data_IF_152003041489
#
_entry.id   IF_152003041489
#
_cell.length_a   1.000
_cell.length_b   1.000
_cell.length_c   1.000
_cell.angle_alpha   90.00
_cell.angle_beta   90.00
_cell.angle_gamma   90.00
#
_symmetry.space_group_name_H-M   'P 1'
#
loop_
_entity.id
_entity.type
_entity.pdbx_description
1 polymer ?
#
# COMPACT_ATOMS: atom_id res chain seq x y z
N UNK A 1 -99.85 4.21 -8.09
CA UNK A 1 -99.07 5.40 -7.06
C UNK A 1 -97.50 5.77 -7.49
N UNK A 2 -98.05 7.16 -7.62
CA UNK A 2 -96.69 7.86 -8.58
C UNK A 2 -96.52 8.94 -7.69
N UNK A 3 -95.48 8.96 -7.61
CA UNK A 3 -94.18 10.44 -7.25
C UNK A 3 -94.91 11.04 -5.36
N UNK A 4 -93.41 10.88 -5.26
CA UNK A 4 -92.95 12.97 -3.96
C UNK A 4 -91.50 12.53 -3.82
N UNK A 5 -90.83 13.39 -4.83
CA UNK A 5 -89.41 14.06 -4.26
C UNK A 5 -89.66 15.16 -3.67
N UNK A 6 -88.78 15.29 -2.84
CA UNK A 6 -88.59 16.71 -1.78
C UNK A 6 -87.03 17.02 -1.75
N UNK A 7 -86.61 18.05 -2.43
CA UNK A 7 -85.20 18.70 -2.78
C UNK A 7 -85.54 20.21 -2.07
N UNK A 8 -84.61 20.42 -1.62
CA UNK A 8 -84.27 22.56 -0.70
C UNK A 8 -83.97 21.93 0.20
N UNK A 9 -82.19 23.23 0.18
CA UNK A 9 -81.56 23.61 -0.23
C UNK A 9 -80.66 24.22 0.67
N UNK A 10 -79.23 24.31 0.30
CA UNK A 10 -78.30 26.13 0.71
C UNK A 10 -77.18 26.15 -0.19
N UNK A 11 -77.07 27.12 -0.94
CA UNK A 11 -76.67 27.54 -1.66
C UNK A 11 -74.61 27.55 -2.22
N UNK A 12 -74.45 28.00 -3.15
CA UNK A 12 -73.19 27.89 -3.84
C UNK A 12 -72.18 29.44 -3.95
N UNK A 13 -71.15 29.18 -3.51
CA UNK A 13 -70.14 29.96 -5.16
C UNK A 13 -69.14 28.98 -4.83
N UNK A 14 -68.84 28.92 -6.23
CA UNK A 14 -68.13 29.20 -7.68
C UNK A 14 -66.76 30.25 -7.34
N UNK A 15 -65.44 29.70 -7.14
CA UNK A 15 -64.39 30.63 -7.91
C UNK A 15 -63.80 29.25 -8.82
N UNK A 16 -63.47 29.85 -9.82
CA UNK A 16 -62.29 29.16 -10.89
C UNK A 16 -61.49 29.41 -11.04
N UNK A 17 -60.33 28.71 -11.24
CA UNK A 17 -58.74 29.04 -11.96
C UNK A 17 -57.68 28.25 -11.35
N UNK A 18 -57.91 27.53 -12.92
CA UNK A 18 -56.48 26.95 -13.44
C UNK A 18 -55.11 27.38 -12.57
N UNK A 19 -54.50 25.83 -12.53
CA UNK A 19 -53.04 26.21 -12.56
C UNK A 19 -52.53 25.32 -13.07
N UNK A 20 -52.42 25.90 -14.18
CA UNK A 20 -51.66 25.41 -15.27
C UNK A 20 -50.06 24.82 -14.94
N UNK A 21 -48.96 23.61 -15.58
CA UNK A 21 -47.82 23.38 -15.28
C UNK A 21 -47.15 24.28 -14.99
N UNK A 22 -46.28 24.38 -14.08
CA UNK A 22 -44.99 24.69 -13.84
C UNK A 22 -44.02 24.08 -14.20
N UNK A 23 -42.74 23.93 -14.60
CA UNK A 23 -41.42 23.07 -14.79
C UNK A 23 -41.23 23.32 -13.58
N UNK A 24 -40.72 22.14 -12.87
CA UNK A 24 -39.76 22.20 -11.87
C UNK A 24 -38.49 22.29 -12.64
N UNK A 25 -37.79 23.24 -13.25
CA UNK A 25 -36.48 23.97 -13.23
C UNK A 25 -35.66 24.01 -12.12
N UNK A 26 -34.67 22.51 -12.03
CA UNK A 26 -33.75 22.09 -10.92
C UNK A 26 -32.69 22.80 -11.65
N UNK A 27 -32.18 24.30 -11.12
CA UNK A 27 -30.89 24.83 -11.56
C UNK A 27 -29.73 23.96 -10.24
N UNK A 28 -28.66 23.26 -11.27
CA UNK A 28 -27.63 23.10 -10.46
C UNK A 28 -26.76 23.86 -10.76
N UNK A 29 -26.71 25.27 -9.37
CA UNK A 29 -25.88 26.22 -9.44
C UNK A 29 -24.80 25.75 -8.67
N UNK A 30 -23.68 25.67 -9.21
CA UNK A 30 -22.16 25.59 -8.27
C UNK A 30 -21.96 26.59 -7.28
N UNK A 31 -22.28 26.34 -6.01
CA UNK A 31 -22.17 27.89 -5.11
C UNK A 31 -20.95 27.24 -4.37
N UNK A 32 -19.56 28.93 -4.62
CA UNK A 32 -18.83 28.94 -3.90
C UNK A 32 -18.61 28.31 -2.34
N UNK A 33 -17.89 27.92 -2.00
CA UNK A 33 -17.87 28.03 -0.34
C UNK A 33 -17.41 28.87 0.44
N UNK A 34 -17.77 29.63 0.85
CA UNK A 34 -17.35 30.86 1.72
C UNK A 34 -16.27 30.26 2.68
N UNK A 35 -15.35 30.99 2.84
CA UNK A 35 -14.09 30.31 4.08
C UNK A 35 -14.66 30.02 5.33
N UNK A 36 -16.26 31.09 5.67
CA UNK A 36 -16.62 30.69 7.04
C UNK A 36 -17.36 29.36 7.39
N UNK A 37 -18.15 28.72 6.44
CA UNK A 37 -18.28 27.76 5.89
C UNK A 37 -16.91 26.29 6.40
N UNK A 38 -16.21 26.61 6.00
CA UNK A 38 -14.83 25.62 5.66
C UNK A 38 -14.46 25.92 7.17
N UNK A 39 -14.55 27.00 7.70
CA UNK A 39 -13.97 27.07 8.87
C UNK A 39 -14.65 26.15 10.01
N UNK A 40 -16.35 25.67 9.95
CA UNK A 40 -16.24 24.27 10.82
C UNK A 40 -16.02 23.15 10.32
N UNK A 41 -15.29 22.90 9.37
CA UNK A 41 -14.65 21.64 8.73
C UNK A 41 -12.88 21.95 9.46
N UNK A 42 -12.83 22.56 10.81
CA UNK A 42 -12.06 21.98 11.65
C UNK A 42 -11.96 20.64 12.29
N UNK A 43 -10.38 20.18 11.63
CA UNK A 43 -10.60 18.39 11.38
C UNK A 43 -10.39 18.02 13.29
N UNK A 44 -11.55 17.62 14.02
CA UNK A 44 -11.76 17.32 15.53
C UNK A 44 -11.39 15.91 15.51
N UNK A 45 -12.24 15.10 14.24
CA UNK A 45 -11.57 13.50 14.32
C UNK A 45 -10.92 13.30 12.60
N UNK A 46 -10.13 12.15 12.86
CA UNK A 46 -9.18 11.96 11.24
C UNK A 46 -10.31 11.47 10.99
N UNK A 47 -9.50 11.46 9.63
CA UNK A 47 -10.66 10.83 8.00
C UNK A 47 -10.38 9.21 7.93
N UNK A 48 -12.15 8.56 7.68
CA UNK A 48 -11.47 6.91 7.26
C UNK A 48 -12.56 7.43 6.23
N UNK A 49 -11.24 6.31 4.91
CA UNK A 49 -11.65 5.76 3.88
C UNK A 49 -11.67 4.20 3.48
N UNK A 50 -13.02 3.88 2.89
CA UNK A 50 -13.01 2.87 2.64
C UNK A 50 -12.74 2.30 1.43
N UNK A 51 -11.90 1.65 0.79
CA UNK A 51 -11.47 1.07 -0.37
C UNK A 51 -11.92 -0.02 -1.13
N UNK A 52 -12.52 0.08 -2.07
CA UNK A 52 -12.55 -1.28 -2.80
C UNK A 52 -12.68 -0.94 -3.87
N UNK A 53 -11.71 -2.16 -5.31
CA UNK A 53 -11.68 -1.42 -6.32
C UNK A 53 -11.18 -2.95 -7.16
N UNK A 54 -11.80 -2.47 -8.59
CA UNK A 54 -11.37 -3.49 -9.68
C UNK A 54 -10.87 -2.87 -10.61
N UNK A 55 -10.09 -3.04 -11.28
CA UNK A 55 -9.83 -2.93 -12.82
C UNK A 55 -9.09 -3.78 -13.49
N UNK A 56 -9.41 -3.60 -14.85
CA UNK A 56 -8.58 -4.53 -15.64
C UNK A 56 -7.96 -3.47 -17.04
N UNK A 57 -7.08 -3.30 -17.71
CA UNK A 57 -6.85 -3.12 -18.70
C UNK A 57 -6.10 -3.92 -19.91
N UNK A 58 -6.45 -3.63 -20.92
CA UNK A 58 -6.41 -4.28 -21.96
C UNK A 58 -5.03 -4.48 -22.50
N UNK A 59 -4.62 -3.33 -22.89
CA UNK A 59 -2.88 -2.34 -22.91
C UNK A 59 -2.68 -1.56 -22.69
N UNK A 60 -1.04 -1.30 -22.15
CA UNK A 60 -0.45 -0.40 -21.75
C UNK A 60 0.71 -0.41 -22.97
N UNK A 61 1.25 0.98 -23.58
CA UNK A 61 2.23 1.08 -24.37
C UNK A 61 3.04 2.28 -24.28
N UNK A 62 4.21 2.35 -23.96
CA UNK A 62 5.11 3.53 -23.90
C UNK A 62 5.63 3.57 -25.08
N UNK A 63 5.34 4.53 -26.06
CA UNK A 63 6.32 4.70 -27.27
C UNK A 63 7.82 5.37 -27.52
N UNK A 64 8.89 4.91 -27.40
CA UNK A 64 9.78 6.05 -27.80
C UNK A 64 10.87 5.12 -29.05
N UNK A 65 11.33 5.71 -29.80
CA UNK A 65 11.73 4.87 -31.04
C UNK A 65 11.92 3.12 -31.28
N UNK A 66 10.84 2.76 -30.68
CA UNK A 66 9.78 1.88 -30.59
C UNK A 66 9.17 2.13 -29.01
N UNK A 67 8.36 0.29 -28.67
CA UNK A 67 7.70 0.69 -27.48
C UNK A 67 8.05 -0.87 -26.77
N UNK A 68 7.16 -0.28 -25.69
CA UNK A 68 7.39 -1.45 -24.52
C UNK A 68 5.56 -1.21 -23.82
N UNK A 69 5.31 -2.65 -23.74
CA UNK A 69 4.09 -2.93 -24.05
C UNK A 69 3.70 -3.93 -22.73
N UNK A 70 2.36 -4.09 -22.08
CA UNK A 70 1.95 -4.94 -20.94
C UNK A 70 0.58 -5.25 -21.27
N UNK A 71 -0.06 -6.53 -21.47
CA UNK A 71 -1.55 -6.81 -21.88
C UNK A 71 -1.82 -7.41 -20.31
N UNK A 72 -3.10 -7.37 -20.64
CA UNK A 72 -4.31 -7.77 -19.86
C UNK A 72 -4.33 -7.58 -18.46
N UNK A 73 -3.72 -6.86 -17.90
CA UNK A 73 -3.49 -6.23 -16.50
C UNK A 73 -4.52 -6.78 -15.94
N UNK A 74 -5.03 -7.37 -14.97
CA UNK A 74 -6.17 -6.78 -14.28
C UNK A 74 -5.52 -6.95 -12.52
N UNK A 75 -6.34 -6.08 -11.76
CA UNK A 75 -6.24 -5.87 -10.18
C UNK A 75 -8.05 -6.47 -9.47
N UNK A 76 -7.96 -7.55 -8.69
CA UNK A 76 -8.62 -8.14 -8.03
C UNK A 76 -9.08 -8.67 -7.16
N UNK A 77 -9.59 -9.21 -6.46
CA UNK A 77 -9.06 -10.30 -5.18
C UNK A 77 -8.97 -11.55 -5.52
N UNK A 78 -8.51 -12.16 -4.48
CA UNK A 78 -8.33 -13.72 -4.74
C UNK A 78 -9.22 -13.91 -5.54
N UNK A 79 -9.36 -15.36 -6.01
CA UNK A 79 -10.63 -16.20 -6.43
C UNK A 79 -11.99 -15.34 -7.52
N UNK A 80 -11.22 -13.92 -7.40
CA UNK A 80 -11.94 -12.88 -8.43
C UNK A 80 -12.87 -12.48 -7.83
N UNK A 81 -12.80 -10.85 -7.74
CA UNK A 81 -14.01 -9.77 -7.28
C UNK A 81 -13.70 -8.65 -7.11
N UNK A 82 -14.12 -7.70 -6.36
CA UNK A 82 -13.60 -6.65 -5.87
C UNK A 82 -12.04 -6.72 -5.08
N UNK A 83 -10.92 -6.02 -4.60
CA UNK A 83 -10.20 -5.49 -3.80
C UNK A 83 -10.60 -5.35 -2.91
N UNK A 84 -11.15 -5.71 -1.88
CA UNK A 84 -12.16 -5.14 -0.79
C UNK A 84 -11.31 -4.94 0.40
N UNK A 85 -11.84 -4.92 1.51
CA UNK A 85 -11.62 -4.92 3.27
C UNK A 85 -10.42 -3.60 3.79
N UNK A 86 -9.91 -2.97 2.42
CA UNK A 86 -8.96 -1.60 2.60
C UNK A 86 -9.65 -0.70 3.72
N UNK A 87 -9.33 -0.22 4.61
CA UNK A 87 -9.55 0.82 5.17
C UNK A 87 -8.59 1.98 5.43
N UNK A 88 -7.98 2.98 4.84
CA UNK A 88 -7.04 3.92 5.27
C UNK A 88 -8.01 5.10 6.47
N UNK A 89 -6.94 5.10 7.66
CA UNK A 89 -7.85 6.58 8.88
C UNK A 89 -6.59 7.20 8.17
N UNK A 90 -6.62 8.32 8.19
CA UNK A 90 -5.83 9.65 7.87
C UNK A 90 -5.87 10.43 9.13
N UNK A 91 -5.13 10.80 10.34
CA UNK A 91 -5.22 11.33 11.30
C UNK A 91 -4.35 12.36 11.42
N UNK A 92 -4.49 13.11 12.22
CA UNK A 92 -2.93 14.60 12.66
C UNK A 92 -2.51 14.25 14.31
N UNK A 93 -1.49 13.66 14.74
CA UNK A 93 -1.61 13.23 16.17
C UNK A 93 -1.24 14.59 17.21
N UNK A 94 -2.53 14.43 18.00
CA UNK A 94 -2.05 15.31 19.64
C UNK A 94 -1.28 15.14 20.38
N UNK A 95 -1.29 15.61 21.58
CA UNK A 95 -0.58 15.69 22.55
C UNK A 95 -0.59 14.52 22.96
N UNK A 96 0.09 13.61 23.44
CA UNK A 96 0.29 12.05 23.96
C UNK A 96 -0.82 11.33 23.48
N UNK A 97 -1.25 11.40 22.08
CA UNK A 97 -2.36 10.59 21.80
C UNK A 97 -1.49 9.55 20.93
N UNK A 98 -2.45 7.95 21.24
CA UNK A 98 -1.65 7.07 20.57
C UNK A 98 -2.95 7.00 19.65
N UNK A 99 -1.92 6.69 18.27
CA UNK A 99 -2.95 6.28 17.03
C UNK A 99 -2.62 4.68 16.39
N UNK A 100 -3.55 4.15 15.87
CA UNK A 100 -3.75 2.81 15.35
C UNK A 100 -2.39 3.06 14.31
N UNK A 101 -1.44 1.87 14.38
CA UNK A 101 -0.42 1.76 13.64
C UNK A 101 -0.13 0.08 13.75
N UNK A 102 0.53 0.18 12.64
CA UNK A 102 0.99 -1.92 12.48
C UNK A 102 -0.07 -2.26 13.11
N UNK A 103 0.62 -3.31 14.21
CA UNK A 103 0.06 -4.55 14.35
C UNK A 103 -0.98 -3.94 15.86
N UNK A 104 -0.90 -2.89 15.77
CA UNK A 104 -1.95 -2.26 17.28
C UNK A 104 -3.40 -3.12 16.83
N UNK A 105 -3.83 -2.86 15.93
CA UNK A 105 -5.21 -3.80 15.95
C UNK A 105 -4.79 -4.94 16.14
N UNK A 106 -4.25 -6.01 15.92
CA UNK A 106 -3.82 -7.62 16.55
C UNK A 106 -3.70 -7.34 18.03
N UNK A 107 -3.21 -6.16 18.81
CA UNK A 107 -2.64 -6.28 20.23
C UNK A 107 -4.99 -5.89 20.78
N UNK A 108 -5.29 -5.08 20.08
CA UNK A 108 -6.86 -4.69 20.30
C UNK A 108 -7.32 -5.97 20.43
N UNK A 109 -7.15 -6.61 18.75
CA UNK A 109 -8.36 -7.78 18.99
C UNK A 109 -8.03 -9.13 20.66
N UNK A 110 -6.84 -9.09 20.30
CA UNK A 110 -6.15 -10.01 21.74
C UNK A 110 -6.74 -9.56 23.08
N UNK A 111 -6.65 -8.63 23.23
CA UNK A 111 -7.41 -7.56 24.52
C UNK A 111 -8.86 -7.84 24.61
N UNK A 112 -9.17 -8.32 23.24
CA UNK A 112 -10.81 -8.59 23.10
C UNK A 112 -11.05 -9.70 23.58
N UNK A 113 -9.92 -10.87 23.49
CA UNK A 113 -9.98 -11.93 23.66
C UNK A 113 -10.29 -13.01 22.94
N UNK A 114 -9.48 -12.55 21.09
CA UNK A 114 -10.24 -12.85 20.07
C UNK A 114 -8.79 -13.84 19.38
N UNK A 115 -7.14 -13.75 19.76
CA UNK A 115 -6.22 -14.16 19.89
C UNK A 115 -5.68 -14.60 21.00
N UNK A 116 -5.01 -15.90 21.39
CA UNK A 116 -4.37 -16.18 21.95
C UNK A 116 -2.87 -15.09 22.29
N UNK A 117 -3.38 -14.49 23.69
CA UNK A 117 -1.95 -13.69 24.05
C UNK A 117 -0.78 -14.28 24.57
N UNK A 118 -0.64 -15.52 24.51
CA UNK A 118 0.54 -16.88 24.57
C UNK A 118 1.52 -17.19 23.23
N UNK A 119 0.83 -16.36 22.20
CA UNK A 119 1.35 -16.62 20.82
C UNK A 119 2.43 -15.58 20.73
N UNK A 120 3.49 -15.80 20.32
CA UNK A 120 4.63 -15.44 20.48
C UNK A 120 4.60 -13.89 19.29
N UNK A 121 4.22 -13.50 18.05
CA UNK A 121 3.68 -12.93 17.45
C UNK A 121 2.77 -11.85 18.04
N UNK A 122 1.75 -12.28 18.78
CA UNK A 122 0.23 -11.64 19.48
C UNK A 122 1.13 -11.29 20.90
N UNK A 123 1.68 -11.94 21.75
CA UNK A 123 2.67 -11.43 22.94
C UNK A 123 3.57 -10.48 22.57
N UNK A 124 3.85 -10.29 21.38
CA UNK A 124 5.24 -9.04 21.23
C UNK A 124 3.91 -7.96 20.67
N UNK A 125 3.04 -8.01 20.00
CA UNK A 125 2.40 -6.69 19.20
C UNK A 125 1.43 -6.10 20.62
N UNK A 126 0.82 -7.12 21.55
CA UNK A 126 0.64 -6.42 22.85
C UNK A 126 1.77 -5.49 23.49
N UNK A 127 2.90 -6.04 23.46
CA UNK A 127 3.80 -5.29 24.10
C UNK A 127 4.12 -4.52 23.50
N UNK A 128 4.67 -4.46 22.26
CA UNK A 128 4.73 -3.52 21.55
C UNK A 128 3.65 -1.94 21.44
N UNK A 129 2.19 -1.91 21.50
CA UNK A 129 1.22 -0.93 21.34
C UNK A 129 0.85 -0.81 22.33
N UNK A 130 0.18 -1.87 23.39
CA UNK A 130 -0.41 -1.64 24.67
C UNK A 130 0.44 -0.51 25.40
N UNK A 131 0.28 0.52 26.01
CA UNK A 131 0.89 1.12 26.86
C UNK A 131 0.22 1.00 28.56
N UNK A 132 1.57 0.25 29.27
CA UNK A 132 1.83 -0.49 30.47
C UNK A 132 0.83 0.25 31.61
N UNK A 133 1.08 1.71 31.53
CA UNK A 133 0.06 2.53 32.22
C UNK A 133 -1.26 3.08 32.10
N UNK A 134 -1.64 3.34 30.80
CA UNK A 134 -3.22 3.87 30.33
C UNK A 134 -3.86 2.63 30.16
N UNK A 135 -3.01 1.98 29.48
CA UNK A 135 -4.06 0.58 28.82
C UNK A 135 -4.02 0.77 27.36
N UNK A 136 -4.04 2.33 27.21
CA UNK A 136 -4.23 2.54 25.46
C UNK A 136 -3.35 1.68 24.53
N UNK A 137 -4.15 1.47 23.47
CA UNK A 137 -3.48 0.66 22.40
C UNK A 137 -3.18 1.60 21.00
N UNK A 138 -1.99 1.09 20.69
CA UNK A 138 -1.37 2.56 19.62
C UNK A 138 0.13 2.71 19.39
N UNK A 139 0.13 3.99 18.98
CA UNK A 139 1.38 4.30 18.78
C UNK A 139 1.44 5.44 19.36
N UNK A 140 2.29 6.37 20.45
CA UNK A 140 2.27 7.74 20.58
C UNK A 140 3.56 8.35 19.54
N UNK A 141 2.61 9.42 18.49
CA UNK A 141 3.61 9.87 17.64
C UNK A 141 3.51 11.58 17.88
N UNK A 142 4.31 12.28 17.15
CA UNK A 142 4.98 14.24 17.79
C UNK A 142 3.74 14.39 17.18
N UNK A 143 3.66 15.66 18.41
CA UNK A 143 2.71 16.87 18.09
C UNK A 143 2.51 17.19 16.85
N UNK A 144 1.53 17.30 15.64
CA UNK A 144 1.44 17.44 14.75
C UNK A 144 2.00 16.71 13.50
N UNK A 145 2.00 15.52 13.76
CA UNK A 145 2.42 14.60 12.48
C UNK A 145 1.15 14.06 11.57
N UNK A 146 1.41 13.95 10.76
CA UNK A 146 0.29 13.19 10.23
C UNK A 146 0.69 11.42 9.84
N UNK A 147 -0.16 10.57 10.36
CA UNK A 147 -0.56 9.09 10.03
C UNK A 147 -1.85 8.58 9.00
N UNK A 148 -1.04 8.17 8.07
CA UNK A 148 -2.24 7.42 7.17
C UNK A 148 -1.56 6.15 7.63
N UNK A 149 -2.70 4.96 8.18
CA UNK A 149 -2.78 4.05 8.52
C UNK A 149 -3.72 3.38 7.99
N UNK A 150 -2.89 2.38 7.02
CA UNK A 150 -3.76 1.08 6.49
C UNK A 150 -4.28 -0.13 6.76
N UNK A 151 -5.35 -0.72 6.87
CA UNK A 151 -5.43 -1.80 7.66
C UNK A 151 -7.06 -2.48 7.36
N UNK A 152 -7.04 -3.61 7.55
CA UNK A 152 -8.46 -3.89 7.08
C UNK A 152 -9.70 -3.42 7.73
N UNK A 153 -11.09 -3.51 7.12
CA UNK A 153 -11.84 -3.02 7.69
C UNK A 153 -12.95 -4.06 8.65
N UNK A 154 -13.02 -5.31 8.33
CA UNK A 154 -13.33 -6.28 9.24
C UNK A 154 -12.27 -7.36 8.95
N UNK A 155 -12.29 -8.15 10.21
CA UNK A 155 -11.41 -9.20 9.90
C UNK A 155 -12.00 -10.76 10.04
N UNK A 156 -13.62 -10.79 9.83
CA UNK A 156 -14.75 -12.05 9.48
C UNK A 156 -14.92 -12.72 11.06
N UNK A 157 -14.31 -11.74 11.74
CA UNK A 157 -14.08 -12.33 13.57
C UNK A 157 -15.58 -12.58 14.07
N UNK A 158 -16.46 -11.91 14.16
CA UNK A 158 -17.59 -11.51 14.38
C UNK A 158 -18.97 -11.70 13.13
N UNK A 159 -19.52 -12.97 13.56
CA UNK A 159 -20.38 -13.46 12.90
C UNK A 159 -21.90 -12.98 13.63
N UNK A 160 -22.72 -11.78 13.01
CA UNK A 160 -23.28 -11.21 13.16
C UNK A 160 -24.80 -11.98 13.53
N UNK A 161 -24.76 -13.66 12.93
CA UNK A 161 -26.18 -14.53 12.99
C UNK A 161 -26.18 -15.94 14.16
N UNK A 162 -24.49 -15.55 14.60
CA UNK A 162 -24.29 -16.46 15.20
C UNK A 162 -24.78 -15.90 17.04
N UNK A 163 -25.23 -16.58 17.98
CA UNK A 163 -25.44 -16.68 19.26
C UNK A 163 -24.18 -16.38 20.10
N UNK A 164 -23.16 -17.76 19.97
CA UNK A 164 -21.84 -17.81 20.15
C UNK A 164 -20.80 -16.86 19.52
N UNK A 165 -20.19 -16.07 20.10
CA UNK A 165 -18.80 -15.41 19.72
C UNK A 165 -17.25 -16.40 19.79
N UNK A 166 -16.87 -16.35 18.20
CA UNK A 166 -15.92 -16.98 18.27
C UNK A 166 -14.51 -16.05 18.69
N UNK A 167 -14.30 -16.39 19.87
CA UNK A 167 -13.08 -15.89 20.79
C UNK A 167 -12.96 -16.82 21.45
N UNK A 168 -13.18 -18.07 22.03
CA UNK A 168 -12.90 -19.34 22.64
C UNK A 168 -11.66 -19.30 22.39
N UNK A 169 -10.81 -19.93 23.53
CA UNK A 169 -9.08 -21.00 23.21
C UNK A 169 -9.08 -21.72 22.18
N UNK A 170 -10.32 -22.27 21.31
CA UNK A 170 -10.56 -23.16 20.37
C UNK A 170 -10.56 -22.17 18.79
N UNK A 171 -11.31 -21.21 19.18
CA UNK A 171 -10.86 -20.41 17.82
C UNK A 171 -9.95 -19.59 17.37
N UNK A 172 -8.70 -19.30 18.42
CA UNK A 172 -7.56 -18.33 18.58
C UNK A 172 -6.55 -18.34 17.04
N UNK A 173 -6.38 -20.06 16.59
CA UNK A 173 -5.88 -19.76 15.58
C UNK A 173 -6.45 -19.55 14.74
N UNK A 174 -7.52 -20.14 14.45
CA UNK A 174 -8.33 -19.62 13.15
C UNK A 174 -8.95 -18.14 12.95
N UNK A 175 -8.92 -17.04 14.11
CA UNK A 175 -9.03 -15.86 14.44
C UNK A 175 -8.04 -15.42 13.86
N UNK A 176 -6.67 -16.10 14.23
CA UNK A 176 -5.31 -14.97 13.53
C UNK A 176 -5.09 -15.12 11.94
N UNK A 177 -5.73 -16.31 11.37
CA UNK A 177 -5.46 -16.72 10.13
C UNK A 177 -6.29 -15.99 9.54
N UNK A 178 -7.58 -16.15 9.67
CA UNK A 178 -8.51 -14.90 9.43
C UNK A 178 -7.72 -13.40 8.97
N UNK A 179 -7.54 -12.95 10.43
CA UNK A 179 -6.79 -11.56 10.40
C UNK A 179 -5.87 -11.60 9.47
N UNK A 180 -4.53 -12.59 9.27
CA UNK A 180 -3.55 -12.32 8.25
C UNK A 180 -4.00 -12.60 7.36
N UNK A 181 -5.26 -12.90 6.95
CA UNK A 181 -5.88 -13.03 5.22
C UNK A 181 -6.66 -12.07 4.60
N UNK A 182 -7.03 -11.19 5.75
CA UNK A 182 -8.08 -9.99 5.65
C UNK A 182 -8.19 -9.43 4.51
N UNK A 183 -7.12 -8.59 4.04
CA UNK A 183 -6.97 -7.63 2.60
C UNK A 183 -6.67 -9.00 1.54
N UNK A 184 -6.84 -9.11 0.80
CA UNK A 184 -6.52 -10.14 -0.09
C UNK A 184 -6.68 -9.36 -1.96
N UNK A 185 -5.77 -9.44 -2.68
CA UNK A 185 -4.96 -9.10 -4.09
C UNK A 185 -4.80 -10.46 -4.84
N UNK A 186 -5.05 -9.87 -5.73
CA UNK A 186 -4.96 -10.63 -6.94
C UNK A 186 -4.32 -9.92 -8.01
N UNK A 187 -2.98 -9.80 -9.08
CA UNK A 187 -2.22 -9.42 -9.86
C UNK A 187 -2.55 -10.14 -11.34
N UNK A 188 -2.91 -9.66 -11.83
CA UNK A 188 -2.63 -10.42 -13.11
C UNK A 188 -1.87 -9.83 -14.74
N UNK A 189 -1.00 -10.58 -15.25
CA UNK A 189 -0.85 -9.86 -16.69
C UNK A 189 -0.52 -10.64 -17.32
N UNK A 190 -0.98 -10.50 -18.33
CA UNK A 190 -1.16 -11.33 -20.08
C UNK A 190 0.37 -11.45 -20.29
N UNK A 191 0.59 -10.38 -20.91
CA UNK A 191 2.29 -10.35 -21.58
C UNK A 191 2.68 -9.03 -21.35
N UNK A 192 3.57 -9.15 -21.32
CA UNK A 192 5.36 -8.06 -21.46
C UNK A 192 5.88 -8.67 -22.34
N UNK A 193 6.14 -7.42 -23.01
CA UNK A 193 7.37 -7.29 -24.35
C UNK A 193 7.80 -6.04 -24.81
N UNK A 194 8.49 -5.80 -25.93
CA UNK A 194 8.78 -4.76 -26.60
C UNK A 194 8.61 -4.91 -27.83
N UNK A 195 8.39 -3.44 -28.68
CA UNK A 195 7.49 -3.79 -30.29
C UNK A 195 8.75 -2.84 -31.17
N UNK A 196 8.97 -3.17 -32.20
CA UNK A 196 9.82 -2.36 -33.06
C UNK A 196 9.02 -0.68 -33.26
N UNK A 197 9.87 0.33 -34.09
CA UNK A 197 9.14 0.97 -33.91
C UNK A 197 8.22 0.98 -34.84
N UNK A 198 8.01 0.28 -36.56
CA UNK A 198 6.96 0.18 -37.05
C UNK A 198 6.13 -0.34 -36.90
N UNK A 199 5.76 -1.42 -35.49
CA UNK A 199 4.85 -2.22 -35.07
C UNK A 199 5.01 -3.31 -35.99
N UNK A 200 6.04 -3.85 -36.56
CA UNK A 200 6.22 -4.85 -37.66
C UNK A 200 6.43 -5.88 -36.61
N UNK A 201 7.79 -6.36 -35.46
CA UNK A 201 8.40 -7.15 -34.90
C UNK A 201 7.50 -6.81 -33.33
N UNK A 202 7.28 -8.34 -32.95
CA UNK A 202 6.60 -7.82 -31.27
C UNK A 202 7.35 -8.95 -30.96
N UNK A 203 8.65 -8.47 -29.10
CA UNK A 203 9.19 -9.63 -28.61
C UNK A 203 8.16 -9.84 -27.00
N UNK A 204 7.39 -10.16 -27.13
CA UNK A 204 7.31 -10.95 -25.72
C UNK A 204 8.11 -11.59 -24.75
N UNK A 205 8.77 -11.10 -23.57
CA UNK A 205 9.62 -11.13 -22.34
C UNK A 205 9.18 -12.24 -21.43
N UNK A 206 7.93 -11.90 -20.60
CA UNK A 206 6.85 -12.69 -19.94
C UNK A 206 5.77 -12.75 -20.17
N UNK A 207 5.34 -13.81 -20.00
CA UNK A 207 3.79 -13.98 -20.26
C UNK A 207 2.67 -14.60 -18.94
N UNK A 208 1.78 -14.72 -18.40
CA UNK A 208 0.89 -15.39 -17.11
C UNK A 208 1.37 -14.88 -16.29
N UNK A 209 1.93 -13.55 -15.81
CA UNK A 209 2.08 -13.21 -14.48
C UNK A 209 1.00 -13.20 -13.96
N UNK A 210 0.85 -13.89 -12.94
CA UNK A 210 -0.14 -14.14 -11.53
C UNK A 210 0.23 -14.04 -10.60
N UNK A 211 -0.09 -13.20 -9.45
CA UNK A 211 0.41 -12.55 -7.65
C UNK A 211 -0.73 -13.06 -7.05
N UNK A 212 -1.23 -13.36 -6.45
CA UNK A 212 -1.92 -13.54 -5.16
C UNK A 212 -1.28 -13.28 -3.93
N UNK A 213 -2.06 -12.37 -3.23
CA UNK A 213 -0.92 -11.61 -2.03
C UNK A 213 -2.16 -11.30 -1.14
N UNK A 214 -1.44 -10.48 0.56
CA UNK A 214 -2.35 -10.50 1.16
C UNK A 214 -1.75 -9.08 2.16
N UNK A 215 -2.38 -8.31 2.39
CA UNK A 215 -1.98 -7.00 3.03
C UNK A 215 -1.78 -7.50 4.37
N UNK A 216 -0.52 -7.13 5.36
CA UNK A 216 -1.06 -6.90 6.69
C UNK A 216 -1.17 -5.43 6.81
N UNK A 217 -0.04 -4.41 6.89
CA UNK A 217 -0.83 -2.97 7.02
C UNK A 217 -0.03 -2.20 5.82
N UNK A 218 -0.23 -0.68 5.73
CA UNK A 218 1.01 0.48 5.27
C UNK A 218 0.55 1.29 6.17
N UNK A 219 1.56 1.73 6.64
CA UNK A 219 1.68 3.06 7.77
C UNK A 219 2.80 4.05 6.45
N UNK A 220 1.64 5.25 6.40
CA UNK A 220 2.30 6.26 5.87
C UNK A 220 2.71 7.41 7.08
N UNK A 221 3.61 7.87 7.72
CA UNK A 221 4.10 8.91 8.55
C UNK A 221 4.81 10.24 8.32
N UNK A 222 3.84 11.15 8.47
CA UNK A 222 5.28 12.79 8.02
C UNK A 222 5.02 12.87 9.11
N UNK A 223 6.24 13.03 9.10
CA UNK A 223 6.92 13.82 10.67
C UNK A 223 6.78 15.18 10.25
N UNK A 224 6.57 15.85 11.14
CA UNK A 224 6.68 17.87 11.26
C UNK A 224 7.60 18.38 12.34
N UNK A 225 8.74 18.25 12.03
CA UNK A 225 9.78 18.86 12.78
C UNK A 225 10.49 19.83 12.59
N UNK A 226 9.94 20.37 11.44
CA UNK A 226 10.12 22.03 11.26
C UNK A 226 10.91 22.08 9.79
N UNK A 227 11.89 22.69 9.80
CA UNK A 227 13.22 23.72 8.45
C UNK A 227 14.15 22.81 8.75
N UNK A 228 14.78 22.36 10.28
CA UNK A 228 15.68 21.77 10.72
C UNK A 228 16.38 20.85 9.76
N UNK A 229 17.57 20.59 9.81
CA UNK A 229 18.70 19.78 9.38
C UNK A 229 19.73 19.71 10.23
N UNK A 230 19.75 17.86 10.52
CA UNK A 230 20.86 17.00 11.42
C UNK A 230 21.63 16.68 11.19
N UNK A 231 23.02 16.02 11.54
CA UNK A 231 23.98 15.74 10.98
C UNK A 231 24.06 14.08 10.84
N UNK A 232 24.09 13.57 9.96
CA UNK A 232 24.16 11.90 9.78
C UNK A 232 24.47 11.43 10.64
N UNK A 233 24.78 10.74 11.40
CA UNK A 233 25.19 9.93 12.79
C UNK A 233 24.79 8.85 13.05
N UNK A 234 23.89 8.01 12.69
CA UNK A 234 23.24 6.82 12.69
C UNK A 234 22.79 6.01 11.75
N UNK A 235 23.16 4.63 11.89
CA UNK A 235 23.09 3.37 10.70
C UNK A 235 22.21 3.53 10.06
N UNK A 236 22.15 3.56 8.20
CA UNK A 236 21.03 3.41 7.85
C UNK A 236 20.61 5.09 7.33
N UNK A 237 21.47 5.49 7.89
CA UNK A 237 21.40 7.31 7.32
C UNK A 237 22.87 7.46 6.47
N UNK A 238 22.72 8.17 5.40
CA UNK A 238 23.56 8.76 4.20
C UNK A 238 25.15 9.38 4.98
N UNK A 239 26.26 8.69 4.41
CA UNK A 239 27.67 9.44 5.10
C UNK A 239 27.56 10.83 4.49
N UNK A 240 28.08 11.78 5.85
CA UNK A 240 28.70 12.62 4.80
C UNK A 240 27.45 14.23 4.40
N UNK A 241 26.39 13.84 4.55
CA UNK A 241 25.73 15.34 4.26
C UNK A 241 24.48 15.34 5.80
N UNK A 242 23.81 16.21 5.23
CA UNK A 242 22.88 16.36 6.60
C UNK A 242 21.28 16.16 6.33
N UNK A 243 20.58 15.81 7.47
CA UNK A 243 18.92 15.15 7.13
C UNK A 243 18.41 16.37 7.58
N UNK A 244 17.07 16.27 6.71
CA UNK A 244 15.66 17.20 7.05
C UNK A 244 15.55 16.58 8.53
N UNK A 245 14.71 17.47 9.84
CA UNK A 245 14.35 16.89 10.55
C UNK A 245 13.27 16.16 10.28
N UNK A 246 12.48 17.16 9.47
CA UNK A 246 10.84 16.29 8.42
C UNK A 246 11.02 14.94 7.47
N UNK A 247 10.62 14.23 7.86
CA UNK A 247 10.83 13.51 6.96
C UNK A 247 9.25 12.30 6.61
N UNK A 248 9.08 11.58 5.85
CA UNK A 248 7.93 10.79 5.28
C UNK A 248 8.58 9.25 6.40
N UNK A 249 8.32 8.52 6.90
CA UNK A 249 8.53 7.14 7.43
C UNK A 249 7.04 6.59 6.19
N UNK A 250 7.68 5.07 5.74
CA UNK A 250 6.86 4.25 4.88
C UNK A 250 7.18 2.78 5.33
N UNK A 251 6.07 2.03 6.03
CA UNK A 251 6.20 0.78 6.56
C UNK A 251 5.41 0.11 6.14
N UNK A 252 5.42 -0.72 5.25
CA UNK A 252 4.78 -1.98 4.50
C UNK A 252 4.66 -3.69 4.80
N UNK A 253 3.34 -4.48 5.73
CA UNK A 253 3.68 -5.53 5.74
C UNK A 253 3.37 -6.38 4.69
N UNK A 254 3.34 -7.10 3.98
CA UNK A 254 2.62 -8.02 2.73
C UNK A 254 2.93 -9.57 2.73
N UNK A 255 2.14 -10.30 1.78
CA UNK A 255 2.75 -11.70 2.07
C UNK A 255 2.40 -11.75 0.55
N UNK A 256 2.76 -12.86 -0.02
CA UNK A 256 3.28 -13.15 -1.65
C UNK A 256 2.88 -15.12 -0.95
N UNK A 257 1.90 -15.39 -1.59
CA UNK A 257 1.41 -17.07 -1.24
C UNK A 257 1.27 -17.72 -2.81
N UNK A 258 1.35 -17.00 -3.79
CA UNK A 258 1.29 -17.76 -5.36
C UNK A 258 1.80 -15.93 -6.28
N UNK A 259 2.73 -16.89 -6.70
CA UNK A 259 3.24 -16.29 -7.54
C UNK A 259 3.88 -16.93 -8.98
N UNK A 260 3.20 -16.99 -10.16
CA UNK A 260 3.14 -17.56 -11.17
C UNK A 260 3.97 -16.70 -12.37
N UNK A 261 4.80 -17.05 -12.80
CA UNK A 261 5.26 -15.86 -14.38
C UNK A 261 5.76 -17.13 -14.99
N UNK A 262 6.15 -16.77 -16.24
CA UNK A 262 6.62 -17.37 -17.87
C UNK A 262 7.34 -16.25 -18.63
N UNK A 263 8.57 -16.91 -18.68
CA UNK A 263 9.46 -16.40 -19.38
C UNK A 263 9.38 -16.39 -21.11
N UNK A 264 9.70 -15.73 -21.60
CA UNK A 264 9.55 -16.15 -23.05
C UNK A 264 10.43 -15.62 -24.30
N UNK A 265 10.57 -16.19 -25.18
CA UNK A 265 11.25 -14.93 -26.03
C UNK A 265 10.13 -16.00 -27.51
N UNK A 266 9.79 -14.81 -28.16
CA UNK A 266 9.28 -15.34 -29.77
C UNK A 266 10.05 -14.99 -30.40
N UNK A 267 11.59 -14.74 -30.69
CA UNK A 267 12.20 -14.04 -31.53
C UNK A 267 12.95 -15.13 -32.38
N UNK A 268 12.09 -14.94 -33.82
CA UNK A 268 13.38 -16.33 -34.66
C UNK A 268 14.04 -15.86 -35.25
N UNK A 269 15.54 -15.70 -34.85
CA UNK A 269 16.64 -15.32 -35.20
C UNK A 269 17.33 -16.73 -36.58
N UNK A 270 17.16 -16.99 -37.84
CA UNK A 270 17.67 -18.15 -38.09
C UNK A 270 19.12 -18.66 -38.26
N UNK A 271 19.84 -18.21 -37.85
CA UNK A 271 21.08 -18.71 -36.97
C UNK A 271 21.59 -19.03 -35.85
N UNK A 272 20.73 -19.14 -35.07
CA UNK A 272 20.96 -20.02 -33.67
C UNK A 272 19.40 -20.85 -33.38
N UNK A 273 19.67 -21.72 -32.87
CA UNK A 273 18.64 -22.77 -32.52
C UNK A 273 17.91 -21.86 -31.25
N UNK A 274 16.65 -22.08 -31.51
CA UNK A 274 15.52 -21.28 -30.27
C UNK A 274 15.82 -21.61 -28.85
N UNK A 275 16.53 -23.32 -28.97
CA UNK A 275 16.50 -23.92 -27.30
C UNK A 275 18.14 -23.00 -27.09
N UNK A 276 19.18 -22.81 -27.61
CA UNK A 276 20.30 -21.88 -27.80
C UNK A 276 19.86 -20.36 -27.15
N UNK A 277 19.04 -20.29 -27.02
CA UNK A 277 18.82 -18.61 -27.30
C UNK A 277 18.30 -18.53 -25.78
N UNK A 278 17.08 -18.69 -25.19
CA UNK A 278 17.06 -18.68 -24.09
C UNK A 278 16.46 -20.09 -23.22
N UNK A 279 17.00 -20.30 -22.12
CA UNK A 279 16.00 -21.96 -21.30
C UNK A 279 15.23 -20.64 -21.01
N UNK A 280 13.49 -21.09 -21.28
CA UNK A 280 12.41 -20.54 -20.69
C UNK A 280 11.93 -20.96 -19.39
N UNK A 281 12.24 -19.97 -18.57
CA UNK A 281 12.38 -20.01 -17.20
C UNK A 281 10.81 -19.35 -16.76
N UNK A 282 10.35 -21.18 -16.13
CA UNK A 282 9.13 -20.58 -15.51
C UNK A 282 9.25 -20.80 -14.06
N UNK A 283 8.45 -20.30 -13.22
CA UNK A 283 8.56 -20.04 -11.74
C UNK A 283 6.86 -20.40 -11.39
N UNK A 284 6.74 -21.24 -10.31
CA UNK A 284 5.41 -21.75 -9.96
C UNK A 284 5.46 -21.47 -8.32
N UNK A 285 4.06 -20.91 -8.21
CA UNK A 285 4.04 -21.23 -7.18
C UNK A 285 4.71 -20.81 -5.45
N UNK A 286 5.78 -19.15 -5.91
CA UNK A 286 6.56 -18.81 -5.24
C UNK A 286 6.16 -17.98 -4.84
N UNK A 287 6.63 -18.34 -3.35
CA UNK A 287 5.97 -17.15 -1.78
C UNK A 287 7.39 -16.10 -1.15
N UNK A 288 6.47 -15.13 -1.41
CA UNK A 288 7.17 -13.91 -0.52
C UNK A 288 6.51 -13.79 0.82
N UNK A 289 7.47 -14.27 2.10
CA UNK A 289 6.43 -14.16 3.17
C UNK A 289 8.08 -13.92 4.58
N UNK A 290 7.91 -14.18 5.72
CA UNK A 290 8.97 -13.74 6.78
C UNK A 290 8.55 -15.40 8.14
N UNK A 291 8.29 -16.19 7.28
CA UNK A 291 8.15 -17.71 8.48
C UNK A 291 9.15 -18.25 9.17
N UNK A 292 9.95 -18.04 8.32
CA UNK A 292 11.33 -18.92 9.07
C UNK A 292 12.60 -18.41 9.01
N UNK A 293 13.30 -18.81 9.85
CA UNK A 293 14.71 -17.92 10.26
C UNK A 293 14.34 -17.81 11.77
N UNK A 294 15.43 -16.72 11.81
CA UNK A 294 15.39 -16.03 13.47
C UNK A 294 15.49 -15.00 13.74
N UNK A 295 14.51 -14.06 12.64
CA UNK A 295 13.82 -12.77 12.20
C UNK A 295 12.04 -12.68 12.10
N UNK A 296 11.42 -13.24 12.55
CA UNK A 296 9.95 -13.73 12.28
C UNK A 296 9.39 -13.17 13.52
N UNK A 297 9.90 -12.85 14.47
CA UNK A 297 8.98 -12.41 15.70
C UNK A 297 8.29 -10.71 15.05
N UNK A 298 7.42 -10.26 15.33
CA UNK A 298 6.17 -9.55 15.27
C UNK A 298 6.42 -8.85 13.31
N UNK A 299 6.26 -10.12 13.09
CA UNK A 299 6.14 -9.86 11.47
C UNK A 299 4.46 -10.66 11.44
N UNK A 300 4.36 -11.86 12.43
CA UNK A 300 2.90 -12.48 12.04
C UNK A 300 3.25 -13.33 10.57
N UNK A 301 4.31 -13.89 10.01
CA UNK A 301 4.70 -14.36 8.59
C UNK A 301 4.55 -13.50 7.23
N UNK A 302 4.51 -11.83 8.00
CA UNK A 302 4.91 -11.00 6.49
C UNK A 302 6.08 -10.87 6.34
N UNK A 303 6.39 -10.49 4.90
CA UNK A 303 7.66 -9.58 4.80
C UNK A 303 7.65 -8.31 4.67
N UNK A 304 8.59 -7.72 4.99
CA UNK A 304 8.46 -6.24 5.83
C UNK A 304 9.32 -5.17 4.89
N UNK A 305 8.77 -3.92 4.41
CA UNK A 305 9.78 -3.20 3.85
C UNK A 305 9.43 -1.81 4.55
N UNK A 306 10.29 -1.04 5.12
CA UNK A 306 10.28 -0.21 5.95
C UNK A 306 11.47 0.70 5.20
N UNK A 307 11.43 2.45 5.28
CA UNK A 307 11.61 3.52 4.44
C UNK A 307 11.89 4.70 5.32
N UNK A 308 12.47 5.51 5.16
CA UNK A 308 12.47 7.18 5.59
C UNK A 308 12.54 7.56 3.75
N UNK A 309 12.18 8.87 3.81
CA UNK A 309 12.53 9.74 2.74
C UNK A 309 12.33 11.22 3.62
N UNK A 310 13.88 11.73 3.02
CA UNK A 310 14.10 12.89 3.54
C UNK A 310 14.50 14.04 2.97
N UNK A 311 14.35 15.29 3.02
CA UNK A 311 15.37 16.48 2.43
C UNK A 311 16.96 16.28 2.76
N UNK A 312 17.51 16.30 1.79
CA UNK A 312 18.87 16.33 2.44
C UNK A 312 19.87 17.40 1.82
N UNK A 313 20.76 17.83 2.65
CA UNK A 313 21.91 18.85 1.95
C UNK A 313 23.42 18.90 2.35
N UNK A 314 23.90 19.56 1.43
CA UNK A 314 25.83 19.46 1.57
C UNK A 314 26.15 18.04 0.66
N UNK A 315 24.85 17.52 -0.08
CA UNK A 315 25.91 16.73 -0.76
C UNK A 315 26.93 16.95 -1.75
N UNK A 316 28.14 16.37 -2.02
CA UNK A 316 28.90 17.09 -3.16
C UNK A 316 28.67 16.54 -4.27
N UNK A 317 28.49 17.40 -5.37
CA UNK A 317 28.01 16.66 -6.53
C UNK A 317 29.19 16.21 -7.43
N UNK A 318 30.24 16.51 -7.30
CA UNK A 318 31.37 16.40 -8.84
C UNK A 318 32.81 16.60 -7.69
N UNK A 319 33.57 15.82 -7.26
CA UNK A 319 34.71 15.68 -6.68
C UNK A 319 35.79 16.59 -7.90
N UNK A 320 35.75 16.76 -8.89
CA UNK A 320 36.19 17.72 -9.60
C UNK A 320 36.04 19.57 -9.30
N UNK A 321 35.04 20.06 -8.59
CA UNK A 321 34.80 21.15 -8.54
C UNK A 321 35.05 20.85 -6.85
N UNK A 322 35.32 19.81 -6.12
CA UNK A 322 36.09 20.24 -4.51
C UNK A 322 37.62 20.27 -4.78
N UNK A 323 38.06 19.84 -6.10
CA UNK A 323 39.66 19.76 -6.61
C UNK A 323 39.98 21.24 -6.53
N UNK A 324 38.52 21.76 -7.27
CA UNK A 324 39.00 23.43 -7.80
C UNK A 324 38.57 24.60 -6.59
N UNK A 325 37.91 24.18 -5.96
CA UNK A 325 38.03 25.08 -4.78
C UNK A 325 38.84 25.29 -3.55
N UNK A 326 39.70 24.17 -3.97
CA UNK A 326 40.26 23.44 -2.72
C UNK A 326 41.61 24.35 -3.17
N UNK A 327 41.96 23.83 -4.51
CA UNK A 327 43.09 24.73 -4.81
C UNK A 327 43.23 26.08 -4.80
N UNK A 328 41.90 26.53 -5.47
CA UNK A 328 41.34 28.32 -5.08
C UNK A 328 41.39 29.03 -3.56
N UNK A 329 41.46 27.70 -2.83
CA UNK A 329 41.78 28.10 -1.56
C UNK A 329 40.32 28.93 -0.62
N UNK A 330 39.27 28.96 -1.49
CA UNK A 330 37.95 29.28 -1.33
C UNK A 330 36.93 28.54 -0.36
N UNK A 331 37.48 27.02 -0.83
CA UNK A 331 36.85 25.95 0.35
C UNK A 331 36.83 26.42 1.74
N UNK A 332 36.13 26.92 2.25
CA UNK A 332 36.16 27.56 4.01
C UNK A 332 34.79 26.25 4.61
N UNK A 333 33.99 25.37 4.12
CA UNK A 333 33.07 24.94 4.43
C UNK A 333 32.26 24.03 3.05
N UNK A 334 32.11 22.70 3.40
CA UNK A 334 31.51 21.80 2.57
C UNK A 334 30.30 22.35 1.99
N UNK A 335 29.69 23.06 2.97
CA UNK A 335 27.98 23.86 2.48
C UNK A 335 28.91 24.90 1.27
N UNK A 336 30.04 25.24 1.00
CA UNK A 336 30.19 26.04 -0.16
C UNK A 336 29.85 25.54 -1.61
N UNK A 337 29.74 24.11 -1.37
CA UNK A 337 29.95 22.85 -2.70
C UNK A 337 28.76 22.21 -3.04
N UNK A 338 27.87 22.28 -1.64
CA UNK A 338 26.94 21.00 -1.27
C UNK A 338 25.94 21.69 -2.55
N UNK A 339 25.10 21.14 -3.06
CA UNK A 339 23.74 21.01 -3.08
C UNK A 339 22.70 20.49 -2.43
N UNK A 340 21.57 20.40 -3.12
CA UNK A 340 20.03 20.26 -2.21
C UNK A 340 20.06 18.58 -3.04
N UNK A 341 18.80 17.78 -1.87
CA UNK A 341 18.67 16.49 -2.46
C UNK A 341 17.44 16.32 -2.43
N UNK A 342 16.96 14.83 -2.34
CA UNK A 342 16.06 14.00 -1.42
C UNK A 342 17.16 12.35 -1.08
N UNK A 343 16.76 12.14 -0.11
CA UNK A 343 17.47 10.69 0.55
C UNK A 343 16.04 9.74 0.67
N UNK A 344 16.29 8.65 0.18
CA UNK A 344 15.55 7.25 0.54
C UNK A 344 16.59 6.85 1.74
N UNK A 345 16.17 6.87 2.95
CA UNK A 345 17.82 6.19 4.17
C UNK A 345 16.67 5.41 5.02
N UNK A 346 17.18 4.67 5.41
CA UNK A 346 17.00 3.96 6.73
C UNK A 346 16.37 2.33 6.20
N UNK A 347 16.53 1.94 5.02
CA UNK A 347 15.72 1.20 4.04
C UNK A 347 16.12 -0.22 5.06
N UNK A 348 15.04 -0.61 5.01
CA UNK A 348 14.95 -2.07 6.29
C UNK A 348 13.84 -3.42 5.28
N UNK A 349 14.75 -4.11 4.53
CA UNK A 349 13.69 -5.02 3.83
C UNK A 349 13.90 -6.48 4.57
N UNK A 350 12.99 -7.23 4.64
CA UNK A 350 13.14 -8.51 5.52
C UNK A 350 12.12 -9.44 4.81
N UNK A 351 12.26 -10.60 4.28
CA UNK A 351 11.22 -11.82 3.51
C UNK A 351 11.95 -13.17 3.79
N UNK A 352 11.59 -13.95 3.08
CA UNK A 352 11.91 -14.76 2.88
C UNK A 352 11.44 -15.17 1.04
N UNK A 353 12.04 -16.04 0.69
CA UNK A 353 11.81 -16.78 -1.05
C UNK A 353 11.83 -17.94 -0.50
N UNK A 354 10.21 -18.57 -1.33
CA UNK A 354 10.60 -19.85 -1.85
C UNK A 354 9.69 -20.28 -3.04
N UNK A 355 11.06 -21.15 -3.67
CA UNK A 355 10.91 -21.21 -4.80
C UNK A 355 10.35 -22.92 -5.63
N UNK A 356 9.00 -23.61 -5.06
CA UNK A 356 9.59 -24.92 -5.12
C UNK A 356 9.22 -25.58 -6.72
N UNK A 357 9.10 -24.90 -7.52
CA UNK A 357 9.07 -25.04 -8.92
C UNK A 357 9.94 -23.94 -10.22
N UNK A 358 11.32 -24.38 -10.00
CA UNK A 358 11.91 -23.53 -11.16
C UNK A 358 12.02 -24.56 -12.24
N UNK A 359 11.85 -24.50 -13.84
CA UNK A 359 11.91 -24.71 -14.77
C UNK A 359 12.46 -24.07 -15.87
N UNK A 360 13.24 -25.02 -16.64
CA UNK A 360 13.79 -24.62 -18.15
C UNK A 360 13.84 -25.29 -19.09
N UNK A 361 12.76 -24.38 -20.12
CA UNK A 361 12.36 -25.29 -21.19
C UNK A 361 11.00 -25.48 -21.10
N UNK A 362 10.54 -26.26 -21.69
CA UNK A 362 9.13 -26.96 -22.35
C UNK A 362 8.88 -28.22 -22.13
N UNK A 363 9.32 -28.90 -21.08
CA UNK A 363 9.57 -30.07 -20.78
C UNK A 363 8.39 -30.19 -19.25
N UNK A 364 7.70 -28.97 -18.64
CA UNK A 364 6.85 -29.21 -17.06
C UNK A 364 7.57 -29.74 -16.10
N UNK A 365 8.90 -30.57 -16.42
CA UNK A 365 9.54 -30.83 -15.29
C UNK A 365 10.24 -29.50 -14.43
N UNK A 366 10.41 -29.70 -13.44
CA UNK A 366 11.18 -28.76 -12.15
C UNK A 366 12.36 -29.74 -12.54
N UNK A 367 13.19 -28.35 -12.37
CA UNK A 367 14.80 -28.46 -12.00
C UNK A 367 14.93 -28.90 -10.45
N UNK A 368 14.24 -28.54 -9.48
CA UNK A 368 14.03 -28.19 -7.94
C UNK A 368 13.59 -26.91 -7.55
N UNK A 369 14.15 -27.34 -6.41
CA UNK A 369 13.30 -26.04 -5.14
C UNK A 369 14.19 -24.80 -4.47
N UNK A 370 14.16 -24.08 -4.46
CA UNK A 370 15.00 -22.90 -4.47
C UNK A 370 14.59 -21.95 -3.06
N UNK A 371 15.04 -21.85 -1.69
CA UNK A 371 14.58 -21.47 -0.64
C UNK A 371 15.96 -20.42 -0.15
N UNK A 372 15.48 -19.32 0.14
CA UNK A 372 16.20 -18.06 0.40
C UNK A 372 15.44 -18.00 2.06
N UNK A 373 16.08 -18.20 3.45
CA UNK A 373 15.81 -17.67 4.57
C UNK A 373 16.65 -16.39 4.94
N UNK A 374 16.32 -15.74 5.67
CA UNK A 374 16.73 -14.38 6.50
C UNK A 374 16.95 -13.53 5.46
N UNK A 375 16.26 -13.03 4.29
CA UNK A 375 16.78 -12.37 3.40
C UNK A 375 16.71 -10.82 4.16
N UNK A 376 17.50 -10.12 4.55
CA UNK A 376 17.61 -9.38 4.98
C UNK A 376 18.42 -8.23 4.24
N UNK A 377 17.56 -6.79 4.02
CA UNK A 377 18.64 -5.58 3.73
C UNK A 377 18.26 -4.58 4.82
N UNK A 378 19.06 -3.93 5.55
CA UNK A 378 19.16 -2.76 6.61
C UNK A 378 20.61 -2.12 6.34
N UNK A 379 19.80 -0.93 7.08
CA UNK A 379 20.95 0.36 7.43
C UNK A 379 21.22 0.64 5.80
N UNK A 380 20.59 0.36 4.47
CA UNK A 380 20.62 1.11 3.30
C UNK A 380 20.15 2.09 2.97
N UNK A 381 20.70 2.96 2.21
CA UNK A 381 20.50 4.41 1.79
C UNK A 381 20.66 4.65 0.24
N UNK A 382 20.10 5.10 -0.50
CA UNK A 382 19.56 5.92 -1.33
C UNK A 382 19.68 7.72 -1.65
N UNK A 383 20.97 8.39 -1.40
CA UNK A 383 20.70 10.14 -1.85
C UNK A 383 20.89 10.36 -3.18
N UNK A 384 19.92 10.75 -4.04
CA UNK A 384 20.00 11.88 -5.32
C UNK A 384 19.91 13.32 -5.31
N UNK A 385 20.47 13.63 -6.01
CA UNK A 385 20.61 15.25 -5.72
C UNK A 385 20.72 15.99 -7.19
N UNK A 386 20.55 16.91 -7.79
CA UNK A 386 20.83 17.86 -9.33
C UNK A 386 22.10 17.86 -9.47
N UNK A 387 22.69 17.42 -10.32
CA UNK A 387 24.11 18.43 -11.23
C UNK A 387 23.81 19.51 -11.90
#
# INVERSE_FOLDING_TARGET
MSISTTFRKLLVPFTCALTSALPLFSFAELRALENEEMQDIRGQAGLTIDIETKYTIAEFEYVDAGSIFMRDLAFEGIDGGLVDNIRATVDISGPNERLAMGFSEYAQWAELGFLDPNEDDVAWAINEYKDSVTGEIGKNLDDGDLLIHVSATDYGLIDFSSTTLANTPADYADNLDKMKNAIDLKVTQGEFGIRSSDGDVETVLTRNLTIEAYLGYVDILITNNGNGFSQTDEEGEPDGVRLGDSHIYIDTKFRVEDLDVDSTNNVQNPAVPQQAKNPYLTIRDMRIHNERGADTLGYFGYASVEKKIGAVMDIIPEYDKLTQYASSGSLTNIQDIGVDGVSIYDINVRWDWDIPHIQFGRTEQSIGEVYFTDFVIEGTNLTISAH
#
